data_IF_325122233279
#
_entry.id   IF_325122233279
#
_cell.length_a   1.000
_cell.length_b   1.000
_cell.length_c   1.000
_cell.angle_alpha   90.00
_cell.angle_beta   90.00
_cell.angle_gamma   90.00
#
_symmetry.space_group_name_H-M   'P 1'
#
loop_
_entity.id
_entity.type
_entity.pdbx_description
1 polymer ?
#
# COMPACT_ATOMS: atom_id res chain seq x y z
N UNK A 1 22.08 -1.21 -18.18
CA UNK A 1 20.96 -2.17 -17.37
C UNK A 1 22.44 -2.80 -16.82
N UNK A 2 21.92 -2.64 -15.59
CA UNK A 2 22.57 -2.91 -14.42
C UNK A 2 21.46 -4.33 -14.43
N UNK A 3 22.49 -6.15 -14.73
CA UNK A 3 21.72 -7.00 -14.40
C UNK A 3 21.50 -6.94 -12.64
N UNK A 4 19.91 -7.24 -12.38
CA UNK A 4 19.73 -7.49 -10.72
C UNK A 4 20.07 -8.85 -10.37
N UNK A 5 20.90 -8.82 -9.57
CA UNK A 5 21.69 -9.81 -9.41
C UNK A 5 20.36 -10.64 -8.32
N UNK A 6 20.10 -11.72 -8.49
CA UNK A 6 19.23 -12.43 -7.88
C UNK A 6 20.05 -12.81 -6.75
N UNK A 7 19.66 -12.97 -5.45
CA UNK A 7 20.11 -13.31 -4.36
C UNK A 7 20.27 -15.09 -4.57
N UNK A 8 21.43 -15.39 -4.68
CA UNK A 8 21.55 -17.41 -4.56
C UNK A 8 20.90 -17.39 -2.87
N UNK A 9 19.50 -17.71 -2.64
CA UNK A 9 19.42 -18.90 -1.42
C UNK A 9 20.20 -19.54 -1.08
N UNK A 10 20.69 -19.86 -0.27
CA UNK A 10 21.04 -21.35 0.35
C UNK A 10 19.71 -22.37 0.22
N UNK A 11 20.39 -23.77 0.12
CA UNK A 11 19.28 -24.67 -0.18
C UNK A 11 18.43 -24.63 1.55
N UNK A 12 19.78 -24.18 2.52
CA UNK A 12 18.99 -24.18 3.99
C UNK A 12 18.36 -23.52 4.65
N UNK A 13 18.20 -22.24 3.41
CA UNK A 13 17.16 -21.14 3.59
C UNK A 13 15.93 -21.60 3.34
N UNK A 14 15.52 -22.22 2.28
CA UNK A 14 14.60 -22.44 1.88
C UNK A 14 13.60 -23.57 2.85
N UNK A 15 13.83 -24.10 3.64
CA UNK A 15 13.80 -25.12 4.93
C UNK A 15 13.08 -24.20 6.07
N UNK A 16 13.69 -22.82 6.77
CA UNK A 16 13.48 -22.13 7.61
C UNK A 16 12.36 -21.61 7.73
N UNK A 17 10.89 -22.45 8.35
CA UNK A 17 9.64 -21.73 8.81
C UNK A 17 9.88 -20.06 9.26
N UNK A 18 9.01 -19.15 8.62
CA UNK A 18 9.09 -17.85 9.16
C UNK A 18 8.03 -17.73 10.36
N UNK A 19 8.64 -16.71 11.22
CA UNK A 19 7.68 -15.95 12.15
C UNK A 19 6.66 -14.95 11.58
N UNK A 20 7.26 -14.30 10.60
CA UNK A 20 6.93 -12.77 9.55
C UNK A 20 6.25 -13.32 8.85
N UNK A 21 5.79 -12.80 8.45
CA UNK A 21 4.54 -12.63 7.33
C UNK A 21 5.10 -11.81 6.18
N UNK A 22 5.97 -10.67 6.57
CA UNK A 22 6.67 -10.08 5.40
C UNK A 22 8.27 -10.41 5.86
N UNK A 23 9.01 -10.60 4.86
CA UNK A 23 10.56 -10.41 4.72
C UNK A 23 10.92 -9.70 5.18
N UNK A 24 11.94 -9.27 6.27
CA UNK A 24 12.17 -8.56 6.86
C UNK A 24 14.28 -8.73 7.24
N UNK A 25 14.97 -7.99 6.97
CA UNK A 25 16.61 -7.52 7.25
C UNK A 25 16.88 -7.17 8.74
N UNK A 26 18.26 -7.15 8.65
CA UNK A 26 18.51 -6.25 10.61
C UNK A 26 17.59 -5.06 10.42
N UNK A 27 17.94 -4.19 9.52
CA UNK A 27 17.39 -2.68 9.24
C UNK A 27 15.91 -2.46 9.80
N UNK A 28 15.17 -2.93 9.08
CA UNK A 28 13.72 -3.32 8.62
C UNK A 28 13.51 -3.83 10.74
N UNK A 29 14.40 -4.35 10.92
CA UNK A 29 13.85 -4.50 12.45
C UNK A 29 14.54 -3.31 13.35
N UNK A 30 15.31 -2.84 12.75
CA UNK A 30 15.98 -1.50 13.18
C UNK A 30 14.93 -0.44 13.68
N UNK A 31 14.65 -0.21 12.31
CA UNK A 31 13.55 0.95 12.08
C UNK A 31 12.39 0.43 12.73
N UNK A 32 12.00 -0.65 12.92
CA UNK A 32 10.73 -1.00 13.83
C UNK A 32 10.72 -0.40 15.32
N UNK A 33 11.64 -0.92 15.67
CA UNK A 33 12.07 -0.93 17.28
C UNK A 33 12.89 0.75 17.56
N UNK A 34 12.78 1.53 16.24
CA UNK A 34 13.13 2.96 16.70
C UNK A 34 11.87 3.23 16.50
N UNK A 35 10.93 3.52 15.77
CA UNK A 35 9.44 3.69 15.68
C UNK A 35 8.64 3.09 17.38
N UNK A 36 8.76 1.59 17.80
CA UNK A 36 8.67 1.34 18.98
C UNK A 36 8.84 2.37 20.31
N UNK A 37 10.33 2.87 20.63
CA UNK A 37 10.70 3.46 21.34
C UNK A 37 9.72 4.88 21.42
N UNK A 38 9.46 5.33 20.41
CA UNK A 38 9.19 7.00 20.10
C UNK A 38 7.34 6.81 19.87
N UNK A 39 6.68 5.68 19.66
CA UNK A 39 4.90 5.33 19.39
C UNK A 39 4.28 4.96 20.87
N UNK A 40 4.04 5.86 22.06
CA UNK A 40 3.53 5.00 23.09
C UNK A 40 2.54 4.29 22.63
N UNK A 41 1.59 4.58 21.69
CA UNK A 41 -0.28 4.27 21.21
C UNK A 41 0.46 2.52 21.13
N UNK A 42 1.31 2.58 20.52
CA UNK A 42 1.41 0.79 19.53
C UNK A 42 2.48 -0.02 20.70
N UNK A 43 3.15 0.72 21.49
CA UNK A 43 3.91 -0.11 22.73
C UNK A 43 2.46 -0.78 23.65
N UNK A 44 1.28 0.34 23.87
CA UNK A 44 0.64 -0.19 25.08
C UNK A 44 -0.52 -1.08 24.10
N UNK A 45 -0.69 -0.96 22.80
CA UNK A 45 -1.24 -1.89 22.10
C UNK A 45 -0.45 -3.16 22.23
N UNK A 46 0.60 -3.46 22.17
CA UNK A 46 1.30 -4.61 22.56
C UNK A 46 0.83 -5.30 23.59
N UNK A 47 1.54 -4.38 24.32
CA UNK A 47 1.25 -4.91 26.16
C UNK A 47 -0.21 -5.05 26.39
N UNK A 48 -1.30 -4.67 25.88
CA UNK A 48 -2.63 -5.29 26.01
C UNK A 48 -2.98 -6.52 25.51
N UNK A 49 -1.81 -6.91 24.38
CA UNK A 49 -1.91 -8.01 23.88
C UNK A 49 -1.38 -9.38 24.20
N UNK A 50 -0.18 -8.90 24.52
CA UNK A 50 0.95 -10.04 24.41
C UNK A 50 0.63 -11.29 25.20
N UNK A 51 -0.21 -11.19 26.44
CA UNK A 51 -0.49 -12.28 26.84
C UNK A 51 -1.75 -12.94 26.48
N UNK A 52 -2.39 -12.60 25.67
CA UNK A 52 -3.79 -13.48 25.57
C UNK A 52 -3.65 -13.66 23.72
N UNK A 53 -2.40 -12.88 22.94
CA UNK A 53 -2.24 -13.31 21.76
C UNK A 53 -0.15 -13.11 21.63
N UNK A 54 0.96 -14.24 21.69
CA UNK A 54 2.08 -13.64 21.70
C UNK A 54 2.55 -13.20 20.45
N UNK A 55 2.25 -13.87 19.10
CA UNK A 55 2.29 -13.15 17.99
C UNK A 55 2.06 -11.92 17.83
N UNK A 56 1.60 -10.87 18.78
CA UNK A 56 1.32 -9.87 17.74
C UNK A 56 2.43 -8.81 17.90
N UNK A 57 3.22 -9.06 18.58
CA UNK A 57 5.10 -8.10 17.83
C UNK A 57 5.03 -8.53 16.63
N UNK A 58 5.44 -9.86 15.94
CA UNK A 58 5.91 -9.93 15.21
C UNK A 58 4.66 -9.13 13.68
N UNK A 59 3.19 -9.44 14.34
CA UNK A 59 2.63 -8.98 13.87
C UNK A 59 2.56 -7.22 13.52
N UNK A 60 2.98 -6.81 14.56
CA UNK A 60 3.24 -5.06 14.29
C UNK A 60 4.48 -4.92 13.83
N UNK A 61 5.30 -5.56 13.78
CA UNK A 61 6.68 -5.65 12.58
C UNK A 61 6.60 -5.84 11.67
N UNK A 62 5.69 -6.90 11.18
CA UNK A 62 4.95 -6.76 9.66
C UNK A 62 4.03 -5.90 8.98
N UNK A 63 3.11 -5.12 10.03
CA UNK A 63 2.24 -4.12 9.32
C UNK A 63 3.24 -3.12 8.97
N UNK A 64 4.29 -2.37 10.32
CA UNK A 64 5.31 -1.50 9.42
C UNK A 64 6.06 -1.67 8.71
N UNK A 65 6.60 -3.01 8.49
CA UNK A 65 7.64 -3.31 7.25
C UNK A 65 6.52 -2.98 5.76
N UNK A 66 5.51 -3.47 6.28
CA UNK A 66 4.87 -3.25 5.26
C UNK A 66 4.44 -1.86 4.63
N UNK A 67 4.27 -1.10 5.61
CA UNK A 67 4.28 0.48 4.96
C UNK A 67 5.34 0.82 4.63
N UNK A 68 6.25 0.99 5.46
CA UNK A 68 7.95 1.48 5.62
C UNK A 68 8.19 0.77 4.21
N UNK A 69 8.53 -0.12 3.64
CA UNK A 69 9.78 -0.92 2.88
C UNK A 69 9.32 -0.21 1.65
N UNK A 70 10.43 0.00 0.57
CA UNK A 70 10.16 0.44 -0.74
C UNK A 70 9.38 -0.98 -1.18
N UNK A 71 9.85 -2.23 -1.07
CA UNK A 71 9.08 -3.34 -2.04
C UNK A 71 9.00 -4.45 -0.86
N UNK A 72 7.39 -4.33 -0.04
CA UNK A 72 7.24 -5.50 0.62
C UNK A 72 6.68 -6.77 0.37
N UNK A 73 7.55 -7.98 0.19
CA UNK A 73 7.06 -9.37 0.06
C UNK A 73 6.88 -9.97 0.80
N UNK A 74 5.39 -10.49 0.50
CA UNK A 74 4.67 -11.51 1.46
C UNK A 74 5.33 -13.27 1.76
N UNK A 75 5.34 -13.57 2.51
CA UNK A 75 6.10 -14.72 3.26
C UNK A 75 4.89 -15.69 2.75
N UNK A 76 4.75 -17.10 1.71
CA UNK A 76 4.04 -17.92 1.25
C UNK A 76 3.73 -18.64 2.59
N UNK A 77 2.30 -18.99 3.20
CA UNK A 77 1.66 -19.42 4.14
C UNK A 77 2.38 -21.35 4.30
N UNK A 78 2.93 -21.74 3.30
CA UNK A 78 3.60 -22.92 3.24
C UNK A 78 5.45 -22.86 4.08
N UNK A 79 5.87 -21.38 4.24
CA UNK A 79 7.12 -21.08 4.58
C UNK A 79 6.57 -20.39 6.44
N UNK A 80 5.52 -20.52 6.70
CA UNK A 80 5.30 -20.13 8.32
C UNK A 80 5.06 -20.98 9.37
N UNK A 81 5.60 -20.76 10.10
CA UNK A 81 5.08 -21.31 11.62
C UNK A 81 3.89 -21.56 11.85
N UNK A 82 3.39 -22.30 12.27
CA UNK A 82 1.72 -22.61 12.63
C UNK A 82 1.08 -21.66 13.35
N UNK A 83 1.79 -21.00 14.53
CA UNK A 83 1.03 -20.16 15.55
C UNK A 83 1.58 -19.01 14.60
N UNK A 84 2.07 -18.60 13.59
CA UNK A 84 1.90 -17.04 12.99
C UNK A 84 1.21 -17.15 11.73
N UNK A 85 0.03 -18.24 11.24
CA UNK A 85 -0.68 -18.32 10.28
C UNK A 85 -1.75 -17.19 10.32
N UNK A 86 -2.56 -16.83 11.96
CA UNK A 86 -3.14 -15.75 11.73
C UNK A 86 -2.92 -14.80 11.17
N UNK A 87 -1.37 -14.23 11.50
CA UNK A 87 -0.57 -12.67 11.18
C UNK A 87 -0.75 -13.01 9.94
N UNK A 88 -0.36 -14.03 9.19
CA UNK A 88 0.12 -14.32 7.01
C UNK A 88 -1.74 -13.79 6.82
N UNK A 89 -2.66 -14.46 7.19
CA UNK A 89 -3.87 -14.07 6.78
C UNK A 89 -4.67 -12.75 7.02
N UNK A 90 -3.92 -11.99 8.04
CA UNK A 90 -4.42 -10.87 8.13
C UNK A 90 -3.86 -10.14 7.64
N UNK A 91 -2.35 -9.95 7.02
CA UNK A 91 -1.27 -9.45 6.34
C UNK A 91 -1.43 -9.69 4.85
N UNK A 92 -2.06 -10.83 4.14
CA UNK A 92 -2.46 -11.36 2.50
C UNK A 92 -3.71 -10.24 2.92
N UNK A 93 -4.62 -9.83 3.76
CA UNK A 93 -5.70 -9.60 3.61
C UNK A 93 -5.81 -7.84 3.56
N UNK A 94 -4.54 -7.27 4.14
CA UNK A 94 -3.96 -5.70 4.13
C UNK A 94 -3.35 -5.96 2.93
N UNK A 95 -2.46 -6.24 2.13
CA UNK A 95 -1.60 -6.12 0.97
C UNK A 95 -2.08 -6.49 -0.29
N UNK A 96 -3.38 -7.14 -0.33
CA UNK A 96 -4.09 -7.95 -1.54
C UNK A 96 -5.27 -6.59 -1.69
N UNK A 97 -5.52 -5.91 -0.48
CA UNK A 97 -6.45 -4.73 -0.60
C UNK A 97 -5.99 -3.57 -1.65
N UNK A 98 -6.86 -3.38 -2.37
CA UNK A 98 -6.53 -2.16 -3.14
C UNK A 98 -6.39 -0.37 -2.22
N UNK A 99 -6.88 -0.89 -1.42
CA UNK A 99 -6.58 0.87 -0.42
C UNK A 99 -5.33 0.86 0.26
N UNK A 100 -4.45 -0.46 0.38
CA UNK A 100 -3.15 -0.37 0.77
C UNK A 100 -2.21 0.10 -0.22
N UNK A 101 -2.40 0.12 -1.78
CA UNK A 101 -1.44 0.96 -2.29
C UNK A 101 -1.84 2.65 -2.04
N UNK A 102 -3.12 2.86 -1.99
CA UNK A 102 -3.13 4.31 -2.03
C UNK A 102 -2.92 4.60 -0.21
N UNK A 103 -2.89 3.97 0.61
CA UNK A 103 -1.65 4.02 1.81
C UNK A 103 -0.48 3.99 1.64
N UNK A 104 -0.24 3.39 1.13
CA UNK A 104 1.46 3.48 0.33
C UNK A 104 2.04 3.99 0.06
N UNK A 105 1.43 5.09 -1.07
CA UNK A 105 1.75 6.54 -1.46
C UNK A 105 2.35 7.86 -0.53
N UNK A 106 1.68 7.40 0.77
CA UNK A 106 2.12 7.98 1.66
C UNK A 106 3.09 7.58 2.94
N UNK A 107 3.43 6.81 3.02
CA UNK A 107 4.11 5.64 3.70
C UNK A 107 5.72 5.29 3.49
N UNK A 108 5.80 4.74 2.18
CA UNK A 108 6.68 4.85 1.59
C UNK A 108 8.12 5.11 1.90
N UNK A 109 8.83 4.62 2.59
CA UNK A 109 10.08 5.24 2.88
C UNK A 109 9.72 6.14 3.75
N UNK A 110 8.83 6.41 4.65
CA UNK A 110 8.79 7.70 5.58
C UNK A 110 8.29 6.90 6.93
N UNK A 111 9.01 7.28 8.00
CA UNK A 111 8.80 6.89 9.09
C UNK A 111 8.18 7.36 9.98
N UNK A 112 7.60 8.60 9.50
CA UNK A 112 6.27 9.34 10.43
C UNK A 112 4.88 8.74 10.42
N UNK A 113 4.50 8.81 8.79
CA UNK A 113 3.47 8.48 8.17
C UNK A 113 3.37 6.48 8.44
N UNK A 114 4.42 5.92 8.07
CA UNK A 114 4.16 4.22 8.74
C UNK A 114 4.08 4.37 9.82
N UNK A 115 4.35 5.07 11.00
CA UNK A 115 4.22 5.13 12.59
C UNK A 115 2.53 5.68 12.49
N UNK A 116 2.51 6.37 12.36
CA UNK A 116 0.54 6.92 12.46
C UNK A 116 -0.19 5.48 11.49
N UNK A 117 0.84 4.90 10.52
CA UNK A 117 -0.56 3.94 10.12
C UNK A 117 -0.30 2.83 10.81
N UNK A 118 0.54 1.96 10.96
CA UNK A 118 0.70 1.31 12.06
C UNK A 118 0.29 1.67 13.84
N UNK A 119 0.11 2.79 14.10
CA UNK A 119 -0.84 3.11 15.06
C UNK A 119 -2.45 2.78 15.03
N UNK A 120 -2.71 3.64 13.72
CA UNK A 120 -3.91 3.42 13.77
C UNK A 120 -4.57 1.68 12.99
N UNK A 121 -3.90 1.47 11.91
CA UNK A 121 -3.85 0.02 11.36
C UNK A 121 -3.78 -0.85 12.66
N UNK A 122 -2.95 -0.87 13.29
CA UNK A 122 -2.57 -1.73 14.50
C UNK A 122 -3.83 -1.93 15.51
N UNK A 123 -4.65 -0.76 15.83
CA UNK A 123 -5.37 -0.61 16.87
C UNK A 123 -6.69 -1.48 15.84
N UNK A 124 -6.97 -1.00 15.32
CA UNK A 124 -8.38 -1.93 14.50
C UNK A 124 -8.15 -3.60 14.08
N UNK A 125 -6.95 -3.91 13.40
CA UNK A 125 -6.31 -5.03 13.25
C UNK A 125 -6.22 -5.93 14.89
N UNK A 126 -5.99 -4.87 16.16
CA UNK A 126 -6.10 -5.83 17.12
C UNK A 126 -7.61 -6.22 17.84
N UNK A 127 -8.26 -5.07 17.02
CA UNK A 127 -10.04 -5.91 17.93
C UNK A 127 -10.54 -6.62 16.95
N UNK A 128 -10.02 -6.82 15.47
CA UNK A 128 -10.28 -7.95 14.33
C UNK A 128 -9.37 -9.32 15.60
N UNK A 129 -8.59 -9.03 15.56
CA UNK A 129 -7.51 -10.92 15.85
C UNK A 129 -8.54 -11.10 17.50
N UNK A 130 -9.33 -9.99 18.56
CA UNK A 130 -9.84 -10.90 19.50
C UNK A 130 -10.91 -11.72 18.88
N UNK A 131 -11.70 -11.17 18.08
CA UNK A 131 -12.92 -11.71 17.77
C UNK A 131 -12.67 -12.95 16.68
N UNK A 132 -11.68 -13.10 15.83
CA UNK A 132 -11.01 -14.21 15.31
C UNK A 132 -10.29 -15.17 15.99
N UNK A 133 -9.22 -15.15 16.63
CA UNK A 133 -8.62 -15.89 17.76
C UNK A 133 -9.41 -17.19 18.04
N UNK A 134 -10.35 -17.43 18.35
CA UNK A 134 -10.91 -18.65 18.60
C UNK A 134 -11.49 -19.23 17.85
N UNK A 135 -12.15 -18.36 16.73
CA UNK A 135 -12.72 -19.38 15.39
C UNK A 135 -11.27 -19.52 14.55
N UNK A 136 -10.30 -19.18 14.37
CA UNK A 136 -8.76 -19.27 13.76
C UNK A 136 -8.45 -20.70 14.50
N UNK A 137 -8.75 -20.76 15.68
CA UNK A 137 -7.57 -22.00 16.28
C UNK A 137 -8.91 -23.41 16.16
N UNK A 138 -9.93 -23.05 16.22
CA UNK A 138 -10.96 -24.06 16.11
C UNK A 138 -10.87 -25.11 14.76
N UNK A 139 -10.74 -23.98 13.58
CA UNK A 139 -10.72 -24.33 12.29
C UNK A 139 -9.55 -24.45 11.69
N UNK A 140 -8.23 -24.12 12.17
CA UNK A 140 -6.73 -24.75 11.99
C UNK A 140 -7.10 -25.92 13.22
N UNK A 141 -7.68 -26.58 14.09
CA UNK A 141 -7.32 -27.74 14.94
C UNK A 141 -8.08 -28.36 13.45
N UNK A 142 -9.42 -28.39 12.99
CA UNK A 142 -10.35 -28.71 11.88
C UNK A 142 -8.56 -29.20 11.18
N UNK A 143 -8.46 -28.31 10.84
CA UNK A 143 -7.43 -28.22 9.18
C UNK A 143 -6.71 -29.30 9.64
N UNK A 144 -5.98 -29.17 10.83
CA UNK A 144 -4.62 -30.63 10.70
C UNK A 144 -5.35 -31.64 11.08
N UNK A 145 -6.26 -31.84 11.71
CA UNK A 145 -7.14 -33.23 11.51
C UNK A 145 -7.07 -33.77 11.02
N UNK A 146 -7.64 -33.54 9.48
CA UNK A 146 -8.39 -33.61 8.47
C UNK A 146 -6.86 -33.72 7.49
N UNK A 147 -6.04 -33.03 7.91
CA UNK A 147 -4.67 -33.22 6.81
C UNK A 147 -3.90 -34.29 7.63
N UNK A 148 -4.10 -34.92 8.75
CA UNK A 148 -3.72 -35.76 8.93
C UNK A 148 -4.56 -37.46 8.74
N UNK A 149 -6.07 -37.08 8.75
CA UNK A 149 -6.66 -38.37 7.98
C UNK A 149 -6.39 -38.43 6.73
N UNK A 150 -6.12 -37.03 5.93
CA UNK A 150 -5.66 -37.30 4.74
C UNK A 150 -4.39 -37.50 4.10
N UNK A 151 -3.06 -37.70 5.03
CA UNK A 151 -1.96 -38.65 4.87
C UNK A 151 -2.12 -40.07 5.01
N UNK A 152 -2.99 -40.36 6.18
CA UNK A 152 -3.17 -41.85 6.67
C UNK A 152 -3.72 -42.25 5.87
N UNK A 153 -4.67 -41.90 5.00
CA UNK A 153 -5.76 -42.48 4.07
C UNK A 153 -4.49 -42.35 2.57
N UNK A 154 -3.57 -41.27 2.18
CA UNK A 154 -2.56 -41.40 1.22
C UNK A 154 -1.55 -42.71 1.27
N UNK A 155 -1.53 -42.53 2.79
CA UNK A 155 0.01 -43.63 2.80
C UNK A 155 -1.03 -45.18 2.55
N UNK A 156 -2.45 -45.44 3.47
CA UNK A 156 -3.13 -46.40 2.90
C UNK A 156 -3.13 -47.02 1.55
N UNK A 157 -3.27 -45.76 0.93
CA UNK A 157 -3.91 -45.66 -0.80
C UNK A 157 -2.45 -46.37 -1.40
N UNK A 158 -0.75 -46.06 -1.12
CA UNK A 158 0.08 -46.52 -1.61
C UNK A 158 0.74 -47.40 -1.46
N UNK A 159 0.61 -47.74 -0.14
CA UNK A 159 0.93 -49.43 0.42
C UNK A 159 -0.77 -50.45 0.03
N UNK A 160 -1.63 -50.26 -0.50
CA UNK A 160 -2.62 -51.27 -1.05
C UNK A 160 -2.36 -50.90 -3.00
N UNK A 161 -1.61 -50.07 -3.26
CA UNK A 161 -1.46 -50.33 -4.83
C UNK A 161 0.01 -50.69 -4.53
N UNK A 162 1.36 -50.66 -3.53
CA UNK A 162 2.03 -51.47 -4.26
C UNK A 162 2.17 -52.86 -4.01
N UNK A 163 1.07 -53.31 -3.21
CA UNK A 163 0.74 -54.93 -2.99
C UNK A 163 0.38 -54.92 -3.76
N UNK A 164 -0.87 -54.60 -4.86
CA UNK A 164 -1.02 -54.45 -5.55
C UNK A 164 -0.19 -55.04 -7.25
N UNK A 165 0.77 -54.09 -6.89
CA UNK A 165 1.95 -53.95 -8.20
C UNK A 165 2.82 -55.44 -7.73
N UNK A 166 2.91 -55.51 -6.37
CA UNK A 166 3.92 -56.93 -6.52
C UNK A 166 3.02 -58.23 -6.18
N UNK A 167 1.43 -58.09 -5.88
CA UNK A 167 1.05 -59.37 -7.17
C UNK A 167 0.72 -59.48 -8.21
N UNK A 168 1.53 -58.86 -9.17
CA UNK A 168 1.18 -58.24 -10.72
C UNK A 168 2.50 -59.02 -10.89
N UNK A 169 3.53 -58.09 -10.72
CA UNK A 169 5.15 -58.53 -10.95
C UNK A 169 5.01 -59.97 -10.29
N UNK A 170 4.54 -60.56 -9.65
CA UNK A 170 4.70 -62.09 -8.98
C UNK A 170 4.59 -63.28 -10.47
N UNK A 171 3.33 -63.04 -11.50
CA UNK A 171 2.94 -64.05 -12.23
C UNK A 171 4.03 -65.00 -13.13
N UNK A 172 5.80 -64.87 -12.75
CA UNK A 172 6.81 -65.29 -13.15
C UNK A 172 7.71 -66.29 -12.39
N UNK A 173 6.78 -67.16 -11.88
CA UNK A 173 8.14 -67.96 -10.97
C UNK A 173 6.57 -69.32 -10.04
N UNK A 174 6.78 -70.01 -10.67
CA UNK A 174 5.41 -71.41 -9.97
C UNK A 174 5.95 -72.06 -8.41
N UNK A 175 5.48 -72.00 -7.88
CA UNK A 175 5.19 -72.94 -6.32
C UNK A 175 5.77 -72.78 -5.32
N UNK A 176 5.26 -72.07 -4.88
CA UNK A 176 6.00 -72.29 -3.34
C UNK A 176 4.90 -72.38 -1.81
N UNK A 177 4.13 -73.06 -1.05
CA UNK A 177 3.55 -72.98 0.02
C UNK A 177 4.13 -71.96 1.07
N UNK A 178 3.14 -71.18 1.26
CA UNK A 178 3.82 -70.30 2.92
C UNK A 178 2.49 -69.68 3.32
N UNK A 179 1.77 -70.05 4.42
CA UNK A 179 0.92 -69.70 5.64
C UNK A 179 1.81 -68.14 5.91
N UNK A 180 1.18 -67.47 6.06
CA UNK A 180 1.15 -66.31 7.81
C UNK A 180 0.96 -64.98 6.91
N UNK A 181 -0.26 -64.55 7.96
CA UNK A 181 -0.76 -63.39 8.30
C UNK A 181 -1.56 -62.44 6.96
N UNK A 182 -2.66 -63.12 7.04
CA UNK A 182 -3.88 -61.95 6.93
C UNK A 182 -3.75 -60.81 8.25
N UNK A 183 -2.98 -59.37 7.59
CA UNK A 183 -4.08 -58.00 7.98
C UNK A 183 -4.87 -57.82 6.62
N UNK A 184 -6.10 -57.65 7.53
CA UNK A 184 -6.73 -57.17 6.60
C UNK A 184 -6.22 -56.00 5.31
N UNK A 185 -5.66 -56.59 4.12
CA UNK A 185 -5.55 -55.53 3.31
C UNK A 185 -6.43 -54.78 2.89
N UNK A 186 -7.43 -53.79 3.18
CA UNK A 186 -7.72 -52.72 2.09
C UNK A 186 -7.82 -53.12 1.10
N UNK A 187 -9.34 -52.92 -0.14
CA UNK A 187 -9.05 -52.91 -1.08
C UNK A 187 -8.56 -51.92 -1.25
N UNK A 188 -7.92 -51.66 -2.69
CA UNK A 188 -7.97 -50.56 -3.06
C UNK A 188 -9.03 -49.41 -3.74
N UNK A 189 -10.16 -49.65 -3.37
CA UNK A 189 -11.24 -49.40 -3.82
C UNK A 189 -11.96 -48.61 -2.48
N UNK A 190 -11.59 -49.42 -0.91
CA UNK A 190 -11.92 -48.37 0.13
C UNK A 190 -10.54 -47.46 0.27
N UNK A 191 -9.73 -47.95 -0.15
CA UNK A 191 -8.35 -47.20 0.62
C UNK A 191 -8.58 -46.02 -0.35
N UNK A 192 -8.90 -46.12 -1.85
CA UNK A 192 -9.42 -44.76 -2.51
C UNK A 192 -10.48 -44.12 -1.90
N UNK A 193 -11.99 -44.45 -1.67
CA UNK A 193 -12.52 -43.86 -0.93
C UNK A 193 -12.51 -43.42 0.44
N UNK A 194 -12.06 -43.68 1.28
CA UNK A 194 -11.28 -43.30 2.19
C UNK A 194 -10.26 -41.96 1.82
N UNK A 195 -9.26 -42.02 0.61
CA UNK A 195 -8.92 -40.57 0.36
C UNK A 195 -10.19 -39.47 0.07
N UNK A 196 -10.89 -40.10 -0.63
CA UNK A 196 -11.84 -38.75 -0.96
C UNK A 196 -12.50 -38.73 0.36
N UNK A 197 -13.18 -39.31 0.98
CA UNK A 197 -13.87 -38.93 2.10
C UNK A 197 -13.04 -37.61 3.19
N UNK A 198 -11.52 -37.72 3.00
CA UNK A 198 -10.39 -37.34 3.83
C UNK A 198 -9.91 -36.09 2.91
N UNK A 199 -10.36 -35.88 2.05
CA UNK A 199 -9.82 -34.81 0.96
C UNK A 199 -11.36 -33.99 1.13
N UNK A 200 -12.33 -34.88 0.94
CA UNK A 200 -13.98 -33.95 1.51
C UNK A 200 -13.88 -32.99 2.64
N UNK A 201 -13.58 -33.54 3.77
CA UNK A 201 -13.50 -33.09 5.46
C UNK A 201 -12.24 -31.78 5.09
N UNK A 202 -10.92 -32.71 4.25
CA UNK A 202 -9.92 -31.25 4.25
C UNK A 202 -10.74 -29.89 3.65
N UNK A 203 -11.47 -29.99 2.62
CA UNK A 203 -12.33 -29.02 1.16
C UNK A 203 -13.16 -28.54 2.64
N UNK A 204 -14.22 -28.95 3.57
CA UNK A 204 -15.04 -28.22 4.66
C UNK A 204 -13.94 -27.57 5.66
N UNK A 205 -13.14 -28.21 6.00
CA UNK A 205 -12.07 -27.50 7.23
C UNK A 205 -11.85 -26.15 6.06
N UNK A 206 -11.21 -26.09 4.91
CA UNK A 206 -10.71 -24.81 4.45
C UNK A 206 -11.49 -24.05 3.80
N UNK A 207 -12.90 -24.53 3.79
CA UNK A 207 -14.12 -23.72 3.70
C UNK A 207 -14.68 -22.65 4.93
N UNK A 208 -14.83 -23.66 6.01
CA UNK A 208 -14.56 -22.88 7.65
C UNK A 208 -13.64 -22.02 7.96
N UNK A 209 -12.79 -22.10 7.12
CA UNK A 209 -11.54 -21.23 7.31
C UNK A 209 -11.76 -19.86 6.96
N UNK A 210 -12.04 -20.11 5.65
CA UNK A 210 -12.54 -19.30 4.38
C UNK A 210 -13.85 -18.57 5.19
N UNK A 211 -14.57 -19.23 5.84
CA UNK A 211 -15.51 -18.36 6.05
C UNK A 211 -15.63 -17.22 7.45
N UNK A 212 -15.01 -18.30 8.30
CA UNK A 212 -14.92 -17.58 9.76
C UNK A 212 -14.12 -16.47 10.11
N UNK A 213 -13.08 -16.80 8.94
CA UNK A 213 -12.04 -16.07 9.21
C UNK A 213 -11.75 -15.11 8.21
N UNK A 214 -11.56 -15.38 6.91
CA UNK A 214 -11.05 -14.65 5.60
C UNK A 214 -12.15 -14.05 5.24
N UNK A 215 -13.24 -14.30 5.68
CA UNK A 215 -14.30 -13.46 4.83
C UNK A 215 -14.66 -11.98 6.32
N UNK A 216 -14.74 -12.26 7.43
CA UNK A 216 -14.57 -10.98 7.96
C UNK A 216 -13.42 -10.08 7.70
N UNK A 217 -11.90 -10.55 7.80
CA UNK A 217 -11.06 -9.68 7.66
C UNK A 217 -11.47 -8.80 6.31
N UNK A 218 -11.59 -9.97 4.89
CA UNK A 218 -12.21 -9.25 3.81
C UNK A 218 -13.12 -8.24 3.98
N UNK A 219 -14.17 -8.26 4.48
CA UNK A 219 -15.22 -7.16 5.18
C UNK A 219 -14.59 -6.01 5.66
N UNK A 220 -13.85 -6.42 6.95
CA UNK A 220 -13.79 -5.35 7.40
C UNK A 220 -12.18 -4.38 7.29
N UNK A 221 -11.23 -5.01 6.65
CA UNK A 221 -10.03 -4.11 6.20
C UNK A 221 -10.07 -3.29 5.04
N UNK A 222 -11.48 -2.98 4.20
CA UNK A 222 -11.58 -1.73 4.24
C UNK A 222 -12.02 -0.47 4.35
N UNK A 223 -12.27 -0.54 5.70
CA UNK A 223 -12.93 0.48 6.80
C UNK A 223 -11.46 0.67 7.35
N UNK A 224 -10.90 -0.74 7.77
CA UNK A 224 -9.02 0.05 8.98
C UNK A 224 -8.85 0.35 7.72
N UNK A 225 -8.57 0.09 6.73
CA UNK A 225 -7.52 1.24 6.04
C UNK A 225 -8.06 2.53 5.19
N UNK A 226 -9.21 2.48 5.08
CA UNK A 226 -9.90 3.84 5.02
C UNK A 226 -9.28 4.93 6.22
N UNK A 227 -9.91 4.45 7.44
CA UNK A 227 -9.25 5.03 8.75
C UNK A 227 -7.98 5.68 8.46
N UNK A 228 -7.01 4.95 8.35
CA UNK A 228 -5.58 4.99 8.66
C UNK A 228 -5.41 5.47 7.23
N UNK A 229 -5.89 5.80 6.02
CA UNK A 229 -5.27 6.52 5.32
C UNK A 229 -5.87 8.22 5.66
N UNK A 230 -7.43 7.99 6.46
CA UNK A 230 -7.68 9.22 6.92
C UNK A 230 -6.74 10.04 7.30
N UNK A 231 -5.91 9.15 8.78
CA UNK A 231 -5.41 9.57 9.82
C UNK A 231 -3.95 9.92 9.30
N UNK A 232 -3.56 9.42 8.52
CA UNK A 232 -2.41 9.32 7.61
C UNK A 232 -2.29 10.39 6.87
N UNK A 233 -3.32 10.63 5.85
CA UNK A 233 -3.51 11.72 5.51
C UNK A 233 -3.49 13.35 5.79
N UNK A 234 -4.13 13.52 7.51
CA UNK A 234 -4.19 14.34 8.36
C UNK A 234 -2.54 14.84 8.68
N UNK A 235 -2.23 14.21 8.94
CA UNK A 235 -0.60 13.72 9.62
C UNK A 235 0.13 14.55 8.65
N UNK A 236 0.28 14.08 7.51
CA UNK A 236 1.23 14.89 6.02
C UNK A 236 0.48 16.13 5.56
N UNK A 237 -0.73 16.44 5.77
CA UNK A 237 -1.09 17.88 5.36
C UNK A 237 -0.70 18.76 6.74
N UNK A 238 -0.86 17.95 7.67
CA UNK A 238 -0.07 18.74 8.75
C UNK A 238 1.21 19.34 8.22
N UNK A 239 2.30 18.25 8.39
CA UNK A 239 3.44 18.52 7.77
C UNK A 239 3.46 19.70 6.36
N UNK A 240 2.89 19.76 5.85
CA UNK A 240 3.12 19.67 4.50
C UNK A 240 2.41 21.30 4.33
N UNK A 241 0.93 21.66 5.21
CA UNK A 241 0.76 23.02 5.55
C UNK A 241 1.62 24.16 6.20
N UNK A 242 2.47 23.03 7.36
CA UNK A 242 3.13 24.19 8.16
C UNK A 242 4.08 24.27 7.91
N UNK A 243 4.61 23.76 6.31
CA UNK A 243 5.93 23.43 5.20
C UNK A 243 6.94 23.29 6.33
N UNK A 244 6.93 21.92 7.05
CA UNK A 244 7.86 21.09 7.88
C UNK A 244 8.36 20.15 6.67
N UNK A 245 7.22 19.17 5.51
CA UNK A 245 7.84 18.94 4.43
C UNK A 245 9.10 19.25 3.71
N UNK A 246 9.03 20.95 3.35
CA UNK A 246 10.07 21.55 2.87
C UNK A 246 11.59 22.32 3.24
N UNK A 247 11.06 21.67 5.09
CA UNK A 247 12.59 22.41 5.88
C UNK A 247 13.59 21.57 6.09
N UNK A 248 14.55 21.60 5.81
CA UNK A 248 16.01 21.21 5.67
C UNK A 248 16.31 20.88 7.25
N UNK A 249 15.87 21.85 8.43
CA UNK A 249 15.78 21.94 9.57
C UNK A 249 15.03 20.76 10.12
N UNK A 250 13.75 20.89 9.41
CA UNK A 250 12.89 19.71 10.19
C UNK A 250 13.01 18.51 10.04
N UNK A 251 13.59 18.13 8.31
CA UNK A 251 14.14 17.26 7.93
C UNK A 251 15.24 16.49 8.44
N UNK A 252 16.44 17.19 9.43
CA UNK A 252 17.66 16.65 10.22
C UNK A 252 17.42 16.26 11.41
N UNK A 253 16.10 16.75 11.94
CA UNK A 253 15.61 16.77 13.41
C UNK A 253 15.58 14.92 13.25
N UNK A 254 15.82 14.82 14.49
CA UNK A 254 15.79 13.19 15.20
C UNK A 254 14.30 12.82 15.35
N UNK A 255 13.66 11.72 14.58
CA UNK A 255 12.75 10.93 14.91
C UNK A 255 11.68 11.49 15.84
N UNK A 256 12.27 11.56 17.51
CA UNK A 256 11.17 11.74 18.41
C UNK A 256 11.35 13.33 18.49
N UNK A 257 11.97 13.90 17.91
CA UNK A 257 11.77 15.50 17.76
C UNK A 257 10.66 16.34 17.32
N UNK A 258 10.82 15.39 15.79
CA UNK A 258 9.21 15.59 14.73
C UNK A 258 8.02 14.56 15.35
N UNK A 259 7.65 14.06 16.11
CA UNK A 259 7.16 13.32 16.47
C UNK A 259 6.30 14.26 17.99
N UNK A 260 7.30 14.23 18.72
CA UNK A 260 6.76 15.40 19.52
C UNK A 260 6.07 16.79 19.16
N UNK A 261 7.03 17.11 18.37
CA UNK A 261 6.22 18.75 17.50
C UNK A 261 4.76 18.00 16.93
N UNK A 262 4.63 16.92 16.42
CA UNK A 262 3.46 16.72 15.72
C UNK A 262 2.40 16.11 16.44
N UNK A 263 2.38 15.41 17.85
CA UNK A 263 2.08 15.71 18.62
C UNK A 263 0.92 16.92 19.67
N UNK A 264 2.28 17.46 19.61
CA UNK A 264 2.12 19.17 20.33
C UNK A 264 1.13 20.17 18.86
N UNK A 265 1.43 20.06 17.80
CA UNK A 265 0.33 20.32 16.47
C UNK A 265 -0.84 19.49 16.54
N UNK A 266 -1.12 18.27 16.44
CA UNK A 266 -2.29 17.62 16.82
C UNK A 266 -3.03 17.66 17.92
N UNK A 267 -2.46 18.25 19.24
CA UNK A 267 -3.18 18.03 20.47
C UNK A 267 -4.21 19.76 20.59
N UNK A 268 -3.51 20.74 20.18
CA UNK A 268 -3.81 22.07 19.74
C UNK A 268 -4.74 22.32 18.46
N UNK A 269 -6.23 22.34 19.07
CA UNK A 269 -7.21 22.61 18.24
C UNK A 269 -7.03 23.98 17.15
N UNK A 270 -6.40 25.04 17.86
CA UNK A 270 -5.95 26.26 17.13
C UNK A 270 -5.21 26.09 15.78
N UNK A 271 -4.03 25.19 16.95
CA UNK A 271 -2.56 25.41 15.78
C UNK A 271 -3.21 24.24 14.89
N UNK A 272 -4.18 23.08 14.59
CA UNK A 272 -4.73 22.21 13.66
C UNK A 272 -5.56 23.26 13.19
N UNK A 273 -6.45 24.45 12.73
CA UNK A 273 -7.68 25.55 12.89
C UNK A 273 -6.45 26.17 11.50
N UNK A 274 -5.65 26.87 11.64
CA UNK A 274 -4.50 27.29 11.10
C UNK A 274 -4.13 26.52 10.26
N UNK A 275 -3.27 25.10 10.28
CA UNK A 275 -3.17 24.15 9.65
C UNK A 275 -4.07 24.36 8.68
N UNK A 276 -4.68 23.99 8.92
CA UNK A 276 -6.31 23.70 7.95
C UNK A 276 -6.53 24.78 6.72
N UNK A 277 -6.52 26.47 7.21
CA UNK A 277 -6.61 27.38 6.85
C UNK A 277 -5.73 27.44 5.68
N UNK A 278 -4.17 27.69 6.34
CA UNK A 278 -2.94 27.75 5.39
C UNK A 278 -2.99 26.65 4.22
N UNK A 279 -3.47 25.54 4.60
CA UNK A 279 -3.45 24.76 3.56
C UNK A 279 -4.49 25.26 2.32
N UNK A 280 -5.98 25.59 2.90
CA UNK A 280 -6.86 25.87 1.78
C UNK A 280 -6.41 27.51 1.07
N UNK A 281 -5.58 28.25 1.28
CA UNK A 281 -5.36 29.73 1.32
C UNK A 281 -3.98 29.18 0.13
N UNK A 282 -3.01 28.42 0.42
CA UNK A 282 -2.01 27.57 -0.27
C UNK A 282 -2.58 26.92 -1.82
N UNK A 283 -3.79 26.04 -1.84
CA UNK A 283 -4.24 25.28 -2.70
C UNK A 283 -5.10 26.44 -3.51
N UNK A 284 -5.65 27.52 -3.12
CA UNK A 284 -6.50 28.57 -3.80
C UNK A 284 -5.22 29.80 -4.42
N UNK A 285 -3.99 29.62 -3.78
CA UNK A 285 -2.97 30.53 -4.82
C UNK A 285 -2.53 29.32 -6.01
N UNK A 286 -2.11 28.28 -5.84
CA UNK A 286 -1.65 27.40 -6.77
C UNK A 286 -2.88 27.33 -7.63
N UNK A 287 -4.28 27.31 -7.85
CA UNK A 287 -5.56 27.09 -8.38
C UNK A 287 -5.15 28.50 -9.69
N UNK A 288 -4.80 29.58 -8.67
CA UNK A 288 -5.12 31.32 -9.33
C UNK A 288 -3.75 31.01 -10.30
N UNK A 289 -2.45 30.35 -9.75
CA UNK A 289 -1.38 30.34 -10.72
C UNK A 289 -1.78 29.68 -11.91
N UNK A 290 -1.96 28.56 -11.96
CA UNK A 290 -1.91 27.66 -12.57
C UNK A 290 -3.45 28.30 -13.64
N UNK A 291 -4.21 28.68 -13.32
CA UNK A 291 -4.97 29.69 -14.25
C UNK A 291 -4.58 30.64 -14.82
N UNK A 292 -2.90 31.36 -14.61
CA UNK A 292 -2.34 32.41 -15.31
C UNK A 292 -1.81 31.38 -16.20
N UNK A 293 -2.70 31.72 -17.88
CA UNK A 293 -2.76 31.57 -19.06
C UNK A 293 -1.24 32.52 -19.44
N UNK A 294 -0.33 31.57 -19.92
CA UNK A 294 1.27 31.69 -20.29
C UNK A 294 1.21 32.73 -21.32
N UNK A 295 0.02 32.78 -22.41
CA UNK A 295 -0.25 32.97 -23.73
C UNK A 295 -1.92 32.87 -23.48
N UNK A 296 -2.61 33.49 -22.68
CA UNK A 296 -4.16 33.85 -23.38
C UNK A 296 -4.37 34.42 -24.58
N UNK A 297 -5.06 34.14 -25.34
CA UNK A 297 -5.76 34.19 -26.85
C UNK A 297 -6.08 35.92 -26.36
N UNK A 298 -4.69 37.28 -26.70
CA UNK A 298 -5.43 38.11 -26.43
C UNK A 298 -6.40 38.77 -27.86
N UNK A 299 -6.92 39.42 -27.48
CA UNK A 299 -8.28 39.41 -28.09
C UNK A 299 -7.86 40.91 -29.07
N UNK A 300 -7.86 40.73 -30.30
CA UNK A 300 -7.32 41.79 -31.14
C UNK A 300 -8.26 43.15 -31.03
N UNK A 301 -7.43 43.87 -30.23
CA UNK A 301 -8.56 45.10 -29.75
C UNK A 301 -8.37 46.57 -30.78
N UNK A 302 -7.09 46.73 -31.00
CA UNK A 302 -6.90 48.03 -32.07
C UNK A 302 -5.76 47.99 -32.61
N UNK A 303 -5.61 48.64 -34.22
CA UNK A 303 -4.44 49.00 -34.78
C UNK A 303 -3.64 49.97 -34.27
N UNK A 304 -2.36 49.58 -34.14
CA UNK A 304 -1.61 50.81 -33.48
C UNK A 304 -0.27 50.92 -34.40
N UNK A 305 0.51 52.12 -34.46
CA UNK A 305 1.91 52.11 -35.22
C UNK A 305 3.00 51.55 -34.18
N UNK A 306 3.30 50.90 -34.82
CA UNK A 306 4.73 50.11 -34.03
C UNK A 306 6.26 49.10 -34.63
N UNK A 307 6.74 48.50 -34.06
CA UNK A 307 8.29 47.95 -34.87
C UNK A 307 8.03 46.52 -35.23
N UNK A 308 7.18 45.86 -34.38
CA UNK A 308 6.89 44.33 -34.34
C UNK A 308 6.69 43.65 -35.15
N UNK A 309 7.35 43.08 -36.42
CA UNK A 309 6.76 42.69 -37.43
C UNK A 309 5.95 41.41 -37.41
N UNK A 310 6.15 40.44 -35.81
CA UNK A 310 5.09 39.28 -35.85
C UNK A 310 3.56 39.68 -35.46
N UNK A 311 3.57 41.38 -35.37
CA UNK A 311 1.96 41.71 -35.09
C UNK A 311 1.73 42.56 -36.48
N UNK A 312 2.54 42.55 -37.05
CA UNK A 312 2.22 43.97 -38.68
C UNK A 312 1.20 43.16 -39.47
N UNK A 313 0.47 44.10 -39.77
CA UNK A 313 -0.72 43.85 -40.51
C UNK A 313 -0.52 43.09 -41.62
N UNK A 314 -1.11 42.21 -42.58
CA UNK A 314 -1.27 41.82 -43.16
C UNK A 314 -0.86 42.60 -44.86
N UNK A 315 -1.77 43.88 -44.77
CA UNK A 315 -1.30 45.09 -45.47
C UNK A 315 -0.11 45.66 -45.74
N UNK A 316 0.34 45.79 -44.67
CA UNK A 316 1.86 45.99 -44.30
C UNK A 316 2.82 44.76 -44.98
N UNK A 317 2.94 43.58 -44.64
CA UNK A 317 3.35 42.40 -44.84
C UNK A 317 3.33 42.77 -46.62
N UNK A 318 2.14 42.80 -47.18
CA UNK A 318 2.08 42.50 -48.52
C UNK A 318 3.39 43.62 -49.37
N UNK A 319 3.59 45.11 -48.50
CA UNK A 319 4.57 45.96 -49.47
C UNK A 319 5.89 45.25 -49.52
N UNK A 320 6.14 44.35 -48.89
CA UNK A 320 7.92 43.32 -48.82
C UNK A 320 7.85 42.93 -50.25
N UNK A 321 6.59 42.68 -51.11
CA UNK A 321 6.20 42.26 -52.31
C UNK A 321 7.06 42.88 -53.80
N UNK A 322 6.65 44.53 -53.35
CA UNK A 322 6.56 44.95 -54.38
C UNK A 322 7.86 45.67 -54.14
N UNK A 323 9.23 46.04 -54.89
CA UNK A 323 10.17 46.48 -55.45
C UNK A 323 10.19 47.93 -54.94
N UNK A 324 9.56 48.83 -55.07
CA UNK A 324 9.47 50.35 -54.88
C UNK A 324 8.94 50.33 -53.21
N UNK A 325 8.08 49.36 -53.00
CA UNK A 325 7.35 49.98 -51.31
C UNK A 325 8.41 49.25 -50.54
N UNK A 326 9.14 48.12 -50.62
CA UNK A 326 9.91 47.16 -49.23
C UNK A 326 11.49 48.22 -49.12
N UNK A 327 11.10 49.17 -49.56
CA UNK A 327 11.90 50.27 -48.66
C UNK A 327 11.30 51.04 -48.13
N UNK A 328 10.49 50.89 -48.44
CA UNK A 328 9.45 51.90 -47.53
C UNK A 328 9.02 51.07 -46.11
N UNK A 329 8.47 49.86 -46.34
CA UNK A 329 8.75 48.96 -45.54
C UNK A 329 9.44 48.75 -44.23
N UNK A 330 10.87 49.03 -44.83
CA UNK A 330 12.23 48.85 -43.99
C UNK A 330 12.25 49.79 -43.33
N UNK A 331 11.98 50.80 -43.87
CA UNK A 331 12.15 52.21 -43.17
C UNK A 331 10.68 52.57 -41.82
N UNK A 332 9.71 52.02 -42.33
CA UNK A 332 8.79 51.90 -41.52
C UNK A 332 8.76 51.57 -40.31
N UNK A 333 9.46 50.27 -40.60
CA UNK A 333 9.83 49.10 -39.66
C UNK A 333 11.10 49.65 -38.76
N UNK A 334 12.03 50.46 -39.02
CA UNK A 334 12.97 50.78 -38.22
C UNK A 334 12.98 52.07 -37.44
N UNK A 335 11.87 52.63 -38.16
CA UNK A 335 11.19 53.91 -36.96
C UNK A 335 9.87 53.57 -36.40
N UNK A 336 9.53 52.64 -35.97
CA UNK A 336 8.16 51.98 -35.61
C UNK A 336 7.09 52.80 -35.71
N UNK A 337 6.61 52.67 -37.12
CA UNK A 337 5.28 52.70 -37.71
C UNK A 337 4.86 52.11 -38.87
N UNK A 338 5.09 51.10 -38.75
CA UNK A 338 4.14 50.04 -38.99
C UNK A 338 3.03 49.89 -38.33
N UNK A 339 1.88 49.61 -39.03
CA UNK A 339 0.54 49.18 -38.52
C UNK A 339 0.43 47.83 -38.29
N UNK A 340 0.20 48.13 -36.48
CA UNK A 340 0.17 46.52 -35.85
C UNK A 340 -0.62 46.08 -35.08
N UNK A 341 -1.33 44.62 -35.03
CA UNK A 341 -2.05 44.70 -34.00
C UNK A 341 -1.94 44.39 -32.32
N UNK A 342 -3.00 45.55 -31.54
CA UNK A 342 -2.67 45.33 -30.65
C UNK A 342 -3.30 44.52 -29.68
N UNK A 343 -2.99 43.80 -29.12
CA UNK A 343 -3.59 42.70 -28.14
C UNK A 343 -3.57 42.89 -26.40
N UNK A 344 -4.68 43.18 -26.19
CA UNK A 344 -4.85 43.49 -24.96
C UNK A 344 -5.02 42.43 -24.25
N UNK A 345 -4.84 41.08 -23.37
CA UNK A 345 -4.78 40.30 -22.18
C UNK A 345 -5.62 41.37 -20.91
N UNK A 346 -7.20 41.16 -21.06
CA UNK A 346 -8.01 41.48 -19.95
C UNK A 346 -8.15 39.96 -19.42
N UNK A 347 -7.29 39.12 -17.81
CA UNK A 347 -8.10 38.48 -17.16
C UNK A 347 -8.73 39.18 -16.12
N UNK A 348 -10.28 39.00 -16.07
CA UNK A 348 -11.07 39.13 -14.75
C UNK A 348 -9.95 38.43 -13.39
N UNK A 349 -9.10 38.88 -12.66
CA UNK A 349 -9.08 38.63 -11.20
C UNK A 349 -10.08 38.31 -10.59
N UNK A 350 -10.57 36.82 -10.25
CA UNK A 350 -11.12 36.49 -8.65
C UNK A 350 -11.41 37.50 -7.76
N UNK A 351 -12.36 38.17 -8.15
CA UNK A 351 -12.12 38.98 -6.36
C UNK A 351 -12.49 37.73 -5.29
N UNK A 352 -11.48 37.87 -4.51
CA UNK A 352 -11.75 36.78 -3.03
C UNK A 352 -13.09 37.40 -2.47
N UNK A 353 -13.34 37.15 -1.01
CA UNK A 353 -14.41 37.51 -0.66
C UNK A 353 -14.86 38.57 0.27
N UNK A 354 -15.41 39.14 -0.14
CA UNK A 354 -15.53 40.70 0.11
C UNK A 354 -16.11 40.21 2.26
N UNK A 355 -14.85 40.84 2.86
CA UNK A 355 -15.16 40.32 4.83
C UNK A 355 -15.68 42.11 4.79
N UNK A 356 -16.73 41.68 5.52
CA UNK A 356 -17.39 43.32 5.93
C UNK A 356 -17.29 43.13 7.12
N UNK A 357 -16.64 43.71 7.79
CA UNK A 357 -16.73 43.99 9.61
C UNK A 357 -17.74 45.26 10.01
N UNK A 358 -19.02 44.60 10.40
CA UNK A 358 -20.13 45.53 10.86
C UNK A 358 -19.72 46.05 12.35
N UNK A 359 -19.75 46.91 13.01
CA UNK A 359 -19.64 47.48 14.35
C UNK A 359 -20.83 48.51 14.28
N UNK A 360 -21.58 47.59 15.41
CA UNK A 360 -23.06 47.86 15.77
C UNK A 360 -22.54 48.92 17.32
N UNK A 361 -22.44 50.33 17.09
CA UNK A 361 -22.04 50.99 18.21
C UNK A 361 -23.74 51.23 19.34
#
# INVERSE_FOLDING_TARGET
MRKINKKKTSVSDDLKLSQHSIEHDAFDKQNFEDTLKHNANVKHTREEMVDDYPQIEALQQDLYSSLYKYVPELVDEARMLMPYLLNNKVMRSVVENPKYKELRTMTRLDPITSGVGLEVLGSEVKELIKELKEAFEQAKKAAEDAAKEAQEAQDAVDEAQGAADAADEGEEGKDGKGKGKSQEALTLEEAKKRLEAAKKKQAEAAKDMKENVEKPLQTNMPRALSNTIHKAREVDDLIRNWGLGSDETFGRKSYDQKLQLLEKLRNDPKLKMIAELAGRFKRLAMSAQHQKVKRGVDELYEIEMGGDLAKALPSELMRLGHPLLKWLFFKDLAEGKLLQYKYSGKEKKQRGPIIICIDES
#
